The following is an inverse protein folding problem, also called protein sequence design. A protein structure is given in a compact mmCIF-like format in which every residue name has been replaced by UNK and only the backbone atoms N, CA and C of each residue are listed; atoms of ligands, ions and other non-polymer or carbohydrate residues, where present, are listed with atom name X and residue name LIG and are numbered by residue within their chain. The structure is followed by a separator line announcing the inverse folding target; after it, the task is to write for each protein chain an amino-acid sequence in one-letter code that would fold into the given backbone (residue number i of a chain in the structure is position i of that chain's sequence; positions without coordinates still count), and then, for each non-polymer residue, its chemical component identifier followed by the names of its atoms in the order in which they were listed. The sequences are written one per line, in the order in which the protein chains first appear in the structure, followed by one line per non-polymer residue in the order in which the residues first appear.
data_IF_640551851948
#
_entry.id   IF_640551851948
#
_cell.length_a   1.000
_cell.length_b   1.000
_cell.length_c   1.000
_cell.angle_alpha   90.00
_cell.angle_beta   90.00
_cell.angle_gamma   90.00
#
_symmetry.space_group_name_H-M   'P 1'
#
loop_
_entity.id
_entity.type
_entity.pdbx_description
1 polymer ?
#
# COMPACT_ATOMS: atom_id res chain seq x y z
N UNK A 1 -8.32 12.34 4.52
CA UNK A 1 -8.44 12.60 3.54
C UNK A 1 -9.06 14.15 3.23
N UNK A 2 -10.03 14.15 3.37
CA UNK A 2 -10.79 15.29 3.21
C UNK A 2 -10.76 16.38 4.27
N UNK A 3 -10.02 16.37 5.52
CA UNK A 3 -9.12 17.48 6.57
C UNK A 3 -7.95 18.13 6.26
N UNK A 4 -7.14 16.82 5.59
CA UNK A 4 -5.90 17.30 5.27
C UNK A 4 -5.88 18.11 3.94
N UNK A 5 -6.82 17.64 2.97
CA UNK A 5 -7.20 18.64 2.05
C UNK A 5 -7.68 20.08 2.00
N UNK A 6 -8.36 20.18 2.84
CA UNK A 6 -8.81 21.24 3.96
C UNK A 6 -8.19 22.48 4.00
N UNK A 7 -7.00 21.24 5.12
CA UNK A 7 -5.90 22.45 5.91
C UNK A 7 -5.25 22.44 4.98
N UNK A 8 -4.48 22.02 3.94
CA UNK A 8 -3.67 22.11 2.81
C UNK A 8 -3.85 23.50 2.31
N UNK A 9 -5.30 23.29 1.50
CA UNK A 9 -5.93 24.15 1.03
C UNK A 9 -5.90 25.95 1.82
N UNK A 10 -6.02 25.53 2.76
CA UNK A 10 -6.72 26.96 3.75
C UNK A 10 -5.12 27.53 3.74
N UNK A 11 -3.77 26.56 4.15
CA UNK A 11 -2.76 27.23 4.32
C UNK A 11 -2.63 27.64 3.37
N UNK A 12 -2.63 27.06 2.05
CA UNK A 12 -2.07 27.54 0.84
C UNK A 12 -2.30 29.30 0.75
N UNK A 13 -3.80 29.27 1.00
CA UNK A 13 -4.27 30.42 0.90
C UNK A 13 -3.85 31.49 1.91
N UNK A 14 -3.53 31.52 3.13
CA UNK A 14 -3.25 31.85 3.96
C UNK A 14 -1.73 32.54 3.71
N UNK A 15 -0.87 31.48 3.27
CA UNK A 15 0.62 31.74 3.04
C UNK A 15 0.31 32.91 1.89
N UNK A 16 -0.26 32.76 0.87
CA UNK A 16 -0.40 33.68 -0.04
C UNK A 16 -0.73 34.94 0.20
N UNK A 17 -1.90 35.62 0.78
CA UNK A 17 -2.50 36.25 1.59
C UNK A 17 -1.30 37.31 2.17
N UNK A 18 -0.75 36.19 3.12
CA UNK A 18 0.20 36.59 4.52
C UNK A 18 1.71 37.15 3.64
N UNK A 19 2.13 36.54 1.79
CA UNK A 19 3.05 36.86 1.40
C UNK A 19 2.69 38.28 1.12
N UNK A 20 1.96 38.69 0.59
CA UNK A 20 1.36 40.02 0.06
C UNK A 20 1.05 40.66 0.39
N UNK A 21 1.17 40.66 2.24
CA UNK A 21 0.76 41.46 3.27
C UNK A 21 -1.34 41.50 3.30
N UNK A 22 -1.60 41.29 3.09
CA UNK A 22 -3.37 41.06 3.05
C UNK A 22 -3.93 40.69 4.70
N UNK A 23 -2.94 40.09 4.69
CA UNK A 23 -2.91 39.47 6.39
C UNK A 23 -1.99 39.10 7.27
N UNK A 24 -2.09 39.22 8.35
CA UNK A 24 -1.21 39.32 9.38
C UNK A 24 -0.48 37.96 9.77
N UNK A 25 0.63 38.05 9.75
CA UNK A 25 1.46 36.58 9.89
C UNK A 25 1.23 35.98 11.93
N UNK A 26 0.99 34.94 11.36
CA UNK A 26 0.36 34.42 12.87
C UNK A 26 1.87 33.30 13.06
N UNK A 27 2.14 33.23 14.15
CA UNK A 27 3.28 32.34 14.44
C UNK A 27 3.18 30.83 13.92
N UNK A 28 2.13 30.22 13.38
CA UNK A 28 1.68 29.42 12.69
C UNK A 28 1.76 29.30 10.85
N UNK A 29 1.66 30.27 10.42
CA UNK A 29 1.90 30.96 8.91
C UNK A 29 2.92 31.04 9.03
N UNK A 30 3.96 31.38 9.52
CA UNK A 30 5.36 32.28 9.89
C UNK A 30 5.81 30.79 10.32
N UNK A 31 6.00 29.52 10.69
CA UNK A 31 6.11 28.38 10.78
C UNK A 31 6.04 27.49 9.79
N UNK A 32 5.13 27.55 9.00
CA UNK A 32 4.92 27.15 7.57
C UNK A 32 5.59 27.44 6.30
N UNK A 33 5.91 29.00 6.87
CA UNK A 33 6.44 29.46 5.56
C UNK A 33 7.92 29.19 5.67
N UNK A 34 8.59 29.32 7.03
CA UNK A 34 9.61 28.70 7.42
C UNK A 34 10.31 27.35 6.65
N UNK A 35 9.10 26.29 6.82
CA UNK A 35 9.38 24.75 6.57
C UNK A 35 9.43 25.05 4.78
N UNK A 36 8.63 25.70 3.94
CA UNK A 36 8.17 25.71 2.67
C UNK A 36 9.79 25.95 2.01
N UNK A 37 10.27 27.39 2.97
CA UNK A 37 12.18 27.94 2.59
C UNK A 37 12.47 26.90 2.86
N UNK A 38 12.79 25.83 3.02
CA UNK A 38 13.25 25.31 3.53
C UNK A 38 13.33 23.79 2.53
N UNK A 39 12.31 23.66 1.91
CA UNK A 39 12.68 22.70 1.20
C UNK A 39 11.21 21.51 1.87
N UNK A 40 11.42 21.64 3.08
CA UNK A 40 10.74 20.80 4.26
C UNK A 40 9.01 20.75 4.23
N UNK A 41 8.15 19.52 4.19
CA UNK A 41 6.54 19.24 4.83
C UNK A 41 6.29 20.22 5.94
N UNK A 42 5.43 21.43 5.84
CA UNK A 42 4.56 21.94 7.14
C UNK A 42 4.22 20.94 8.07
N UNK A 43 4.11 21.27 9.18
CA UNK A 43 4.06 19.65 10.25
C UNK A 43 2.25 19.59 10.47
N UNK A 44 1.53 20.89 10.11
CA UNK A 44 0.09 20.38 9.62
C UNK A 44 -0.09 19.69 8.75
N UNK A 45 0.68 19.20 7.76
CA UNK A 45 0.36 18.48 6.25
C UNK A 45 1.04 17.32 6.67
N UNK A 46 1.47 16.71 8.21
CA UNK A 46 1.90 15.48 7.99
C UNK A 46 1.19 14.20 8.97
N UNK A 47 0.10 13.89 7.99
CA UNK A 47 -0.98 13.77 8.36
C UNK A 47 -1.20 11.89 8.15
N UNK A 48 -0.06 11.54 7.66
CA UNK A 48 -0.08 10.02 6.94
C UNK A 48 1.71 9.68 6.79
N UNK A 49 2.08 9.05 7.01
CA UNK A 49 3.27 8.26 6.99
C UNK A 49 4.07 8.42 5.75
N UNK A 50 5.43 9.45 5.39
CA UNK A 50 6.47 9.28 4.55
C UNK A 50 7.61 9.60 4.73
N UNK A 51 8.50 8.95 3.78
CA UNK A 51 10.25 9.56 4.53
C UNK A 51 10.40 10.53 4.23
N UNK A 52 11.54 10.33 5.94
CA UNK A 52 11.52 11.56 6.85
C UNK A 52 12.79 12.43 5.47
N UNK A 53 13.19 12.46 4.76
CA UNK A 53 13.85 13.32 3.93
C UNK A 53 13.23 13.41 2.62
N UNK A 54 11.96 13.04 2.12
CA UNK A 54 11.03 13.21 1.30
C UNK A 54 11.26 15.18 1.09
N UNK A 55 11.17 15.90 0.42
CA UNK A 55 10.77 17.55 -0.23
C UNK A 55 9.80 17.44 -0.62
N UNK A 56 10.05 19.09 -0.22
CA UNK A 56 8.28 19.16 -0.18
C UNK A 56 7.50 19.39 -1.79
N UNK A 57 8.21 19.12 -2.87
CA UNK A 57 7.21 19.16 -4.66
C UNK A 57 7.37 17.23 -4.34
N UNK A 58 8.33 16.36 -3.97
CA UNK A 58 7.81 15.30 -3.77
C UNK A 58 6.76 14.67 -2.84
N UNK A 59 6.25 15.08 -1.42
CA UNK A 59 5.40 15.37 -1.04
C UNK A 59 3.73 15.89 -2.13
N UNK A 60 4.12 16.38 -2.25
CA UNK A 60 2.73 17.15 -3.38
C UNK A 60 2.61 16.03 -4.13
N UNK A 61 3.92 15.68 -4.95
CA UNK A 61 3.39 14.74 -6.19
C UNK A 61 2.82 13.41 -5.50
N UNK A 62 3.44 12.95 -4.19
CA UNK A 62 2.88 11.87 -3.85
C UNK A 62 1.45 12.08 -3.14
N UNK A 63 1.08 13.29 -2.68
CA UNK A 63 -0.04 13.63 -2.37
C UNK A 63 -1.56 13.51 -3.37
N UNK A 64 -0.85 14.04 -4.40
CA UNK A 64 -1.67 14.39 -5.52
C UNK A 64 -2.07 12.71 -5.82
N UNK A 65 -1.17 11.70 -6.29
CA UNK A 65 -1.68 10.92 -6.85
C UNK A 65 -2.41 10.01 -5.67
N UNK A 66 -2.14 10.18 -4.41
CA UNK A 66 -2.96 9.41 -3.34
C UNK A 66 -4.40 9.98 -3.76
N UNK A 67 -4.83 11.33 -3.60
CA UNK A 67 -6.17 12.13 -3.70
C UNK A 67 -6.61 11.85 -4.88
N UNK A 68 -5.83 11.52 -6.19
CA UNK A 68 -6.10 10.87 -7.46
C UNK A 68 -6.88 9.57 -7.44
N UNK A 69 -5.97 8.36 -6.71
CA UNK A 69 -6.34 7.03 -6.76
C UNK A 69 -7.98 7.13 -6.15
N UNK A 70 -7.69 8.00 -4.73
CA UNK A 70 -9.22 8.32 -3.82
C UNK A 70 -10.37 8.85 -4.47
N UNK A 71 -10.16 9.64 -5.08
CA UNK A 71 -11.12 9.75 -6.55
C UNK A 71 -11.59 8.85 -7.14
N UNK A 72 -11.19 8.24 -7.62
CA UNK A 72 -11.30 7.32 -8.55
C UNK A 72 -12.05 5.87 -8.03
N UNK A 73 -12.22 5.93 -6.87
CA UNK A 73 -12.54 5.07 -5.78
C UNK A 73 -13.63 5.62 -5.34
N UNK A 74 -13.55 6.75 -5.15
CA UNK A 74 -15.49 7.43 -5.12
C UNK A 74 -16.36 7.39 -6.12
N UNK A 75 -15.52 7.94 -7.40
CA UNK A 75 -16.39 7.44 -8.79
C UNK A 75 -16.22 6.61 -9.34
N UNK A 76 -16.14 4.71 -8.75
CA UNK A 76 -16.02 4.14 -8.96
C UNK A 76 -17.50 3.53 -8.82
N UNK A 77 -18.00 2.92 -9.69
CA UNK A 77 -19.40 2.31 -9.68
C UNK A 77 -19.62 1.12 -8.70
N UNK A 78 -18.49 0.50 -8.67
CA UNK A 78 -18.10 -0.22 -7.51
C UNK A 78 -16.75 -0.89 -7.02
N UNK A 79 -16.41 -1.77 -5.51
CA UNK A 79 -15.96 -1.56 -5.51
C UNK A 79 -14.97 -2.70 -6.50
N UNK A 80 -15.40 -4.00 -7.13
CA UNK A 80 -14.60 -4.14 -8.21
C UNK A 80 -14.36 -3.55 -8.80
N UNK A 81 -14.80 -2.51 -9.81
CA UNK A 81 -14.68 -2.09 -11.13
C UNK A 81 -13.39 -1.39 -10.67
N UNK A 82 -12.82 -0.70 -9.64
CA UNK A 82 -11.98 0.20 -9.05
C UNK A 82 -10.78 -0.74 -8.81
N UNK A 83 -10.63 -1.95 -7.63
CA UNK A 83 -9.67 -3.24 -7.99
C UNK A 83 -9.60 -3.63 -8.97
N UNK A 84 -10.18 -3.67 -10.33
CA UNK A 84 -9.55 -4.65 -11.04
C UNK A 84 -8.44 -3.60 -12.10
N UNK A 85 -8.10 -2.59 -12.06
CA UNK A 85 -7.34 -2.10 -12.65
C UNK A 85 -6.05 -1.71 -11.78
N UNK A 86 -6.00 -2.39 -10.33
CA UNK A 86 -4.89 -2.77 -9.85
C UNK A 86 -4.82 -1.18 -8.35
N UNK A 87 -4.92 -1.97 -7.61
CA UNK A 87 -4.53 -0.62 -6.40
C UNK A 87 -3.40 -0.21 -5.75
N UNK A 88 -2.86 0.71 -5.95
CA UNK A 88 -1.72 1.23 -5.01
C UNK A 88 -2.08 1.23 -3.37
N UNK A 89 -2.09 0.14 -3.19
CA UNK A 89 -2.77 0.09 -1.35
C UNK A 89 -1.35 1.07 -0.57
N UNK A 90 -0.31 1.56 -1.13
CA UNK A 90 0.61 2.02 -0.46
C UNK A 90 0.08 3.53 -0.52
N UNK A 91 -0.24 3.91 -1.57
CA UNK A 91 -1.07 5.53 -1.59
C UNK A 91 -2.64 5.26 -0.77
N UNK A 92 -2.90 4.38 -0.14
CA UNK A 92 -3.98 4.71 0.81
C UNK A 92 -4.09 4.91 2.41
N UNK A 93 -4.72 6.14 2.55
CA UNK A 93 -4.88 6.51 3.86
C UNK A 93 -4.98 5.41 5.15
N UNK A 94 -5.69 4.18 5.15
CA UNK A 94 -6.10 3.19 5.65
C UNK A 94 -5.60 2.13 4.67
N UNK A 95 -4.58 1.29 4.59
CA UNK A 95 -4.56 0.14 3.86
C UNK A 95 -5.47 -1.27 4.64
N UNK A 96 -5.06 -1.83 5.86
CA UNK A 96 -6.13 -2.34 6.50
C UNK A 96 -7.09 -2.42 6.69
N UNK A 97 -8.25 -1.42 6.79
CA UNK A 97 -9.41 -0.97 6.10
C UNK A 97 -9.64 -1.44 4.65
N UNK A 98 -8.82 -1.07 3.82
CA UNK A 98 -9.35 -1.76 2.76
C UNK A 98 -9.16 -3.14 2.32
N UNK A 99 -8.19 -4.22 2.81
CA UNK A 99 -8.43 -5.37 2.91
C UNK A 99 -9.50 -5.80 3.60
N UNK A 100 -9.88 -5.14 4.94
CA UNK A 100 -11.33 -5.87 6.10
C UNK A 100 -12.49 -5.57 4.66
N UNK A 101 -11.99 -4.20 3.97
CA UNK A 101 -13.48 -4.07 3.02
C UNK A 101 -13.24 -5.43 1.66
N UNK A 102 -12.37 -5.32 0.74
CA UNK A 102 -12.39 -6.29 -0.01
C UNK A 102 -13.19 -7.86 0.75
N UNK A 103 -12.01 -8.23 1.58
CA UNK A 103 -12.83 -9.27 2.56
C UNK A 103 -14.12 -9.62 2.75
N UNK A 104 -14.80 -8.66 3.23
CA UNK A 104 -16.32 -8.38 3.55
C UNK A 104 -17.39 -8.50 2.38
N UNK A 105 -16.55 -7.53 1.28
CA UNK A 105 -17.05 -7.73 0.01
C UNK A 105 -16.91 -9.24 -0.78
N UNK A 106 -15.88 -9.78 -0.82
CA UNK A 106 -16.03 -11.19 -1.40
C UNK A 106 -16.75 -12.12 -0.06
N UNK A 107 -16.97 -12.03 0.71
CA UNK A 107 -17.76 -12.91 2.22
C UNK A 107 -19.18 -12.82 1.75
N UNK A 108 -19.97 -11.33 1.78
CA UNK A 108 -21.18 -11.13 1.46
C UNK A 108 -21.81 -11.70 -0.13
N UNK A 109 -20.80 -11.45 -0.89
CA UNK A 109 -20.70 -11.98 -2.48
C UNK A 109 -21.11 -13.22 -2.72
N UNK A 110 -20.17 -14.09 -1.90
CA UNK A 110 -20.67 -15.61 -2.36
C UNK A 110 -21.04 -16.18 -1.08
N UNK A 111 -21.59 -15.43 0.10
CA UNK A 111 -22.33 -16.11 1.28
C UNK A 111 -21.57 -17.32 2.09
N UNK A 112 -20.18 -16.73 1.80
CA UNK A 112 -18.78 -17.56 2.80
C UNK A 112 -18.95 -16.52 4.27
N UNK A 113 -18.61 -17.56 5.84
CA UNK A 113 -18.27 -17.38 6.49
C UNK A 113 -16.99 -16.19 6.36
N UNK A 114 -17.40 -15.34 7.43
CA UNK A 114 -15.99 -13.91 6.91
C UNK A 114 -14.60 -14.26 7.76
N UNK A 115 -14.61 -15.37 8.80
CA UNK A 115 -13.45 -16.31 9.78
C UNK A 115 -12.73 -17.35 8.67
N UNK A 116 -13.92 -18.09 7.90
CA UNK A 116 -13.03 -18.79 6.99
C UNK A 116 -11.93 -18.43 5.95
N UNK A 117 -12.23 -17.03 5.13
CA UNK A 117 -12.04 -16.76 4.71
C UNK A 117 -9.80 -16.54 4.28
N UNK A 118 -9.08 -17.20 3.49
CA UNK A 118 -7.74 -17.11 3.41
C UNK A 118 -7.54 -15.97 2.35
N UNK A 119 -6.08 -15.62 2.20
CA UNK A 119 -5.66 -14.82 1.71
C UNK A 119 -4.51 -15.40 0.84
N UNK A 120 -5.03 -15.57 -0.67
CA UNK A 120 -3.74 -16.52 -1.24
C UNK A 120 -3.55 -15.14 -2.46
N UNK A 121 -1.86 -15.13 -2.33
CA UNK A 121 -1.22 -13.91 -3.11
C UNK A 121 -0.79 -14.76 -4.47
N UNK A 122 -0.82 -13.87 -5.55
CA UNK A 122 -0.25 -14.60 -6.77
C UNK A 122 0.80 -14.17 -7.33
N UNK A 123 1.97 -13.53 -7.76
CA UNK A 123 2.56 -12.62 -8.56
C UNK A 123 2.42 -12.82 -9.65
N UNK A 124 1.64 -11.59 -10.60
CA UNK A 124 0.21 -11.53 -11.77
C UNK A 124 -0.83 -11.30 -11.94
N UNK A 125 -1.44 -11.13 -12.96
CA UNK A 125 -2.64 -11.16 -13.19
C UNK A 125 -3.33 -12.74 -12.60
N UNK A 126 -4.37 -12.22 -11.64
CA UNK A 126 -5.64 -13.59 -11.85
C UNK A 126 -6.84 -13.50 -12.71
N UNK A 127 -7.33 -14.56 -12.74
CA UNK A 127 -8.93 -14.38 -13.57
C UNK A 127 -10.00 -14.48 -12.98
N UNK A 128 -9.60 -14.63 -11.48
CA UNK A 128 -10.94 -14.71 -10.41
C UNK A 128 -11.69 -13.99 -10.04
N UNK A 129 -12.89 -14.10 -9.74
CA UNK A 129 -13.83 -12.90 -9.40
C UNK A 129 -13.12 -12.19 -8.02
N UNK A 130 -12.44 -13.20 -7.16
CA UNK A 130 -12.78 -12.98 -5.75
C UNK A 130 -11.25 -12.03 -5.42
N UNK A 131 -10.33 -12.21 -6.67
CA UNK A 131 -9.30 -11.25 -7.05
C UNK A 131 -9.16 -10.12 -7.04
N UNK A 132 -8.23 -9.35 -6.46
CA UNK A 132 -7.87 -7.87 -6.84
C UNK A 132 -6.46 -7.21 -7.05
N UNK A 133 -6.19 -6.90 -7.70
CA UNK A 133 -4.75 -6.85 -8.09
C UNK A 133 -3.94 -5.28 -7.58
N UNK A 134 -2.92 -5.76 -6.29
CA UNK A 134 -2.01 -4.87 -6.04
C UNK A 134 -1.21 -4.35 -6.69
N UNK A 135 -0.55 -2.99 -6.62
CA UNK A 135 0.33 -2.62 -7.42
C UNK A 135 1.52 -1.93 -6.71
N UNK A 136 2.56 -1.84 -6.85
CA UNK A 136 4.34 -1.43 -5.90
C UNK A 136 3.96 -2.18 -4.99
N UNK A 137 4.74 -3.14 -4.98
CA UNK A 137 4.93 -3.99 -3.43
C UNK A 137 6.64 -4.52 -4.01
N UNK A 138 7.52 -4.13 -3.18
CA UNK A 138 8.60 -4.34 -2.66
C UNK A 138 9.00 -5.88 -2.19
N UNK A 139 9.77 -6.30 -2.63
CA UNK A 139 10.12 -7.60 -2.28
C UNK A 139 11.58 -7.23 -1.96
N UNK A 140 11.84 -7.18 -0.61
CA UNK A 140 13.50 -7.08 0.22
C UNK A 140 13.81 -8.84 0.34
N UNK A 141 15.47 -9.11 -0.06
CA UNK A 141 16.15 -10.00 0.35
C UNK A 141 16.02 -11.62 -0.81
N UNK A 142 15.00 -11.19 -2.25
CA UNK A 142 14.69 -12.71 -2.67
C UNK A 142 14.54 -11.96 -4.17
N UNK A 143 14.61 -12.13 -5.05
CA UNK A 143 14.43 -12.30 -6.35
C UNK A 143 12.92 -13.11 -7.12
N UNK A 144 12.12 -12.59 -7.75
CA UNK A 144 11.19 -13.35 -8.22
C UNK A 144 11.55 -13.97 -9.49
N UNK A 145 11.19 -15.30 -10.22
CA UNK A 145 11.81 -15.81 -11.07
C UNK A 145 10.27 -16.67 -10.93
N UNK A 146 8.99 -16.52 -11.30
CA UNK A 146 8.03 -17.30 -11.29
C UNK A 146 7.47 -17.62 -9.97
N UNK A 147 9.00 -18.00 -9.24
CA UNK A 147 8.31 -18.58 -8.15
C UNK A 147 9.79 -17.54 -7.36
N UNK A 148 9.93 -17.61 -5.59
CA UNK A 148 10.33 -16.70 -5.10
C UNK A 148 12.05 -17.50 -5.01
N UNK A 149 12.66 -16.50 -5.13
CA UNK A 149 14.34 -17.15 -4.95
C UNK A 149 14.98 -16.85 -4.01
N UNK A 150 15.86 -17.10 -2.97
CA UNK A 150 16.96 -16.69 -2.29
C UNK A 150 17.93 -15.87 -2.89
N UNK A 151 18.01 -14.76 -2.68
CA UNK A 151 19.28 -13.39 -3.30
C UNK A 151 19.45 -12.22 -2.12
N UNK A 152 20.94 -12.39 -2.00
CA UNK A 152 21.17 -11.45 -0.67
C UNK A 152 21.13 -10.10 -1.90
N UNK A 153 20.38 -9.12 -0.80
CA UNK A 153 21.02 -6.89 -1.68
C UNK A 153 20.01 -6.94 -2.29
N UNK A 154 18.69 -7.95 -2.92
CA UNK A 154 18.27 -7.46 -3.91
C UNK A 154 16.60 -7.01 -3.91
N UNK A 155 16.42 -6.20 -4.15
CA UNK A 155 15.31 -4.90 -4.07
C UNK A 155 14.67 -5.25 -5.07
N UNK A 156 13.27 -6.26 -5.21
CA UNK A 156 12.48 -6.55 -6.50
C UNK A 156 11.08 -5.86 -6.59
N UNK A 157 11.05 -4.95 -7.35
CA UNK A 157 9.75 -3.92 -7.87
C UNK A 157 8.68 -5.38 -8.16
N UNK A 158 7.57 -5.90 -7.49
CA UNK A 158 6.57 -6.65 -7.79
C UNK A 158 5.25 -5.58 -9.02
N UNK A 159 5.37 -5.32 -9.69
CA UNK A 159 5.07 -4.00 -10.52
C UNK A 159 3.10 -4.69 -10.44
N UNK A 160 2.73 -5.90 -10.04
CA UNK A 160 1.61 -6.64 -10.18
C UNK A 160 1.04 -7.83 -9.22
N UNK A 161 0.59 -7.91 -8.39
CA UNK A 161 0.48 -8.88 -7.29
C UNK A 161 -1.48 -8.76 -7.49
N UNK A 162 -1.23 -10.23 -7.66
CA UNK A 162 -3.09 -10.57 -7.40
C UNK A 162 -2.94 -11.23 -5.77
N UNK A 163 -4.31 -10.57 -5.33
CA UNK A 163 -4.71 -10.82 -3.78
C UNK A 163 -6.13 -11.67 -4.27
N UNK A 164 -6.21 -12.51 -3.07
CA UNK A 164 -7.39 -13.16 -3.92
C UNK A 164 -7.99 -14.49 -2.71
N UNK A 165 -9.66 -13.45 -1.85
CA UNK A 165 -10.13 -14.16 -1.06
C UNK A 165 -10.89 -15.58 -1.21
N UNK A 166 -10.09 -16.79 -0.66
CA UNK A 166 -11.01 -17.83 -0.63
C UNK A 166 -10.79 -18.94 0.16
N UNK A 167 -11.53 -20.13 0.34
CA UNK A 167 -12.01 -20.73 1.48
C UNK A 167 -10.64 -22.10 1.13
N UNK A 168 -10.24 -22.34 2.42
CA UNK A 168 -9.37 -23.14 2.66
C UNK A 168 -9.04 -24.79 1.60
N UNK A 169 -9.92 -24.77 1.78
CA UNK A 169 -10.11 -26.12 1.15
C UNK A 169 -10.48 -26.39 -0.73
N UNK A 170 -10.44 -24.54 -1.40
CA UNK A 170 -10.49 -24.35 -2.63
C UNK A 170 -9.02 -24.73 -3.38
N UNK A 171 -7.95 -25.05 -2.63
CA UNK A 171 -6.97 -25.36 -3.50
C UNK A 171 -7.05 -25.90 -4.61
N UNK A 172 -6.76 -25.31 -5.61
CA UNK A 172 -6.48 -26.24 -6.74
C UNK A 172 -5.30 -27.23 -7.24
N UNK A 173 -5.90 -28.76 -7.90
CA UNK A 173 -4.76 -29.68 -8.08
C UNK A 173 -3.68 -29.55 -8.78
N UNK A 174 -3.45 -27.79 -9.33
CA UNK A 174 -1.96 -27.44 -9.56
C UNK A 174 -1.17 -27.10 -8.55
N UNK A 175 -1.70 -26.67 -7.47
CA UNK A 175 -0.63 -25.95 -6.36
C UNK A 175 -0.60 -27.31 -5.63
N UNK A 176 -1.01 -28.32 -5.42
CA UNK A 176 -0.49 -29.82 -5.16
C UNK A 176 1.01 -30.52 -5.26
N UNK A 177 1.64 -29.98 -4.59
CA UNK A 177 3.54 -30.35 -4.60
C UNK A 177 4.01 -29.17 -4.95
N UNK A 178 3.44 -27.97 -4.69
CA UNK A 178 4.47 -26.45 -4.84
C UNK A 178 4.67 -26.02 -3.06
N UNK A 179 5.88 -26.07 -3.23
CA UNK A 179 6.51 -25.45 -1.71
C UNK A 179 6.08 -23.91 -1.27
N UNK A 180 5.09 -23.59 -0.50
CA UNK A 180 5.26 -22.33 0.02
C UNK A 180 5.91 -21.77 1.13
N UNK A 181 6.14 -20.07 1.45
CA UNK A 181 6.47 -19.45 1.93
C UNK A 181 5.36 -18.25 2.54
N UNK A 182 5.71 -18.14 4.31
CA UNK A 182 4.91 -17.17 4.37
C UNK A 182 5.45 -16.13 5.24
N UNK A 183 5.38 -15.05 4.04
CA UNK A 183 6.13 -13.99 4.02
C UNK A 183 5.38 -12.57 4.43
N UNK A 184 5.94 -11.92 5.88
CA UNK A 184 5.42 -10.26 6.28
C UNK A 184 5.29 -9.50 4.93
N UNK A 185 4.65 -8.69 5.19
CA UNK A 185 3.89 -7.70 4.26
C UNK A 185 3.61 -6.24 5.45
N UNK A 186 4.64 -5.32 5.29
CA UNK A 186 4.97 -4.17 5.94
C UNK A 186 4.28 -3.15 5.10
N UNK A 187 3.81 -2.23 5.81
CA UNK A 187 3.12 -1.14 5.45
C UNK A 187 4.40 0.31 4.64
N UNK A 188 5.61 0.11 5.54
CA UNK A 188 6.57 0.60 4.53
C UNK A 188 7.97 -0.07 4.90
N UNK A 189 8.92 0.40 3.78
CA UNK A 189 10.35 -0.35 3.97
C UNK A 189 10.84 -0.14 5.20
N UNK A 190 10.85 0.70 6.06
CA UNK A 190 11.41 0.44 7.39
C UNK A 190 11.14 -0.88 8.53
N UNK A 191 9.98 -1.79 7.92
CA UNK A 191 8.99 -2.70 8.43
C UNK A 191 8.54 -2.64 9.81
N UNK A 192 8.68 -0.84 10.14
CA UNK A 192 7.91 -0.60 11.42
C UNK A 192 6.77 -0.95 11.80
N UNK A 193 5.17 -1.48 10.72
CA UNK A 193 4.59 -1.87 10.96
C UNK A 193 4.08 -3.32 10.20
N UNK A 194 3.88 -3.96 10.95
CA UNK A 194 3.23 -5.03 9.80
C UNK A 194 1.80 -5.08 9.44
N UNK A 195 1.38 -5.24 8.23
CA UNK A 195 -0.03 -4.95 7.71
C UNK A 195 -0.76 -6.85 7.85
N UNK A 196 -0.33 -7.52 6.82
CA UNK A 196 -0.87 -8.82 7.06
C UNK A 196 0.32 -10.17 6.85
N UNK A 197 0.51 -11.16 7.23
CA UNK A 197 1.28 -12.26 6.22
C UNK A 197 0.93 -12.73 4.79
N UNK A 198 1.39 -12.96 3.41
CA UNK A 198 1.10 -13.68 2.65
C UNK A 198 2.31 -14.53 2.11
N UNK A 199 0.96 -15.92 1.77
CA UNK A 199 1.91 -17.08 1.25
C UNK A 199 2.12 -16.88 -0.10
N UNK A 200 3.47 -17.36 -0.92
CA UNK A 200 3.91 -17.30 -2.04
C UNK A 200 4.72 -18.17 -2.25
N UNK A 201 4.75 -18.81 -3.93
CA UNK A 201 5.14 -20.18 -3.73
C UNK A 201 6.55 -20.15 -3.69
N UNK A 202 7.23 -21.01 -3.49
CA UNK A 202 8.90 -21.06 -3.28
C UNK A 202 9.43 -21.77 -4.20
N UNK A 203 10.87 -21.76 -4.85
CA UNK A 203 11.74 -22.82 -5.30
C UNK A 203 12.46 -23.91 -4.26
N UNK A 204 12.40 -23.28 -3.30
CA UNK A 204 13.21 -23.88 -2.21
C UNK A 204 12.29 -24.64 -0.75
N UNK A 205 12.62 -25.82 -0.74
CA UNK A 205 12.12 -26.28 0.37
C UNK A 205 13.09 -26.45 1.78
N UNK A 206 12.53 -24.86 1.97
CA UNK A 206 13.49 -24.36 3.20
C UNK A 206 12.86 -24.01 4.21
N UNK A 207 12.68 -24.12 5.47
CA UNK A 207 11.67 -23.50 6.47
C UNK A 207 11.82 -21.87 6.38
N UNK A 208 10.20 -21.16 6.69
CA UNK A 208 9.78 -20.13 6.97
C UNK A 208 11.02 -19.36 7.61
N UNK A 209 11.59 -19.71 8.78
CA UNK A 209 12.70 -19.29 10.11
C UNK A 209 13.69 -18.37 8.77
N UNK A 210 13.93 -19.07 7.59
CA UNK A 210 15.88 -19.29 7.23
C UNK A 210 15.10 -18.37 6.07
N UNK A 211 14.17 -17.84 5.51
CA UNK A 211 13.72 -16.53 4.95
C UNK A 211 13.37 -15.59 5.81
N UNK A 212 13.07 -15.76 6.93
CA UNK A 212 13.06 -14.59 7.95
C UNK A 212 14.13 -14.03 8.14
N UNK A 213 15.24 -15.13 8.94
CA UNK A 213 16.57 -14.53 9.00
C UNK A 213 17.70 -13.90 7.92
N UNK A 214 17.13 -14.06 6.34
CA UNK A 214 17.66 -13.69 5.69
C UNK A 214 17.14 -12.31 5.21
N UNK A 215 16.46 -11.73 5.79
CA UNK A 215 15.36 -10.75 5.96
C UNK A 215 14.24 -10.46 4.86
N UNK A 216 13.82 -11.26 4.22
CA UNK A 216 13.07 -11.49 2.65
C UNK A 216 11.60 -11.42 3.91
N UNK A 217 11.23 -10.20 3.26
CA UNK A 217 9.90 -9.30 3.50
C UNK A 217 9.65 -8.72 2.68
N UNK A 218 8.19 -8.61 2.64
CA UNK A 218 7.35 -7.51 1.65
C UNK A 218 7.16 -6.28 2.08
N UNK A 219 7.39 -5.48 1.22
CA UNK A 219 6.71 -3.84 1.83
C UNK A 219 6.07 -3.28 0.51
N UNK A 220 4.53 -2.14 1.64
CA UNK A 220 4.16 -1.19 0.26
C UNK A 220 4.84 -0.49 -0.35
N UNK A 221 5.11 0.19 -1.52
CA UNK A 221 5.94 1.50 -2.00
C UNK A 221 4.78 2.60 -1.98
#
# INVERSE_FOLDING_TARGET
MRKLLETVRNDAVALVNSSRGDEKQTNYIRSAMKSITHNSVPSSWRSYEFPSDMTLPGWIDDFLLRVTQIRRLVEAESVQSFVSDGVWVGGLFSPGAFFTATRQSVAQRNKWALEKLQLRVTVGSSSSSNAFLVKSILLHGAAWNEKLVLSSRIRTMLDCVSFEWMLPNEETSAEAGLTHVVLPLYLNETRTSLLLSVRLNSDCDIPDSMWYQRGVSLSLN
#
